data_IF_862006231471
#
_entry.id   IF_862006231471
#
_cell.length_a   1.000
_cell.length_b   1.000
_cell.length_c   1.000
_cell.angle_alpha   90.00
_cell.angle_beta   90.00
_cell.angle_gamma   90.00
#
_symmetry.space_group_name_H-M   'P 1'
#
loop_
_entity.id
_entity.type
_entity.pdbx_description
1 polymer ?
#
# COMPACT_ATOMS: atom_id res chain seq x y z
N UNK A 1 19.61 -43.54 -51.24
CA UNK A 1 19.21 -42.76 -49.77
C UNK A 1 18.12 -41.31 -50.47
N UNK A 2 16.87 -41.81 -49.72
CA UNK A 2 16.16 -40.33 -50.00
C UNK A 2 16.71 -39.10 -49.20
N UNK A 3 16.97 -38.27 -49.40
CA UNK A 3 16.94 -37.02 -48.65
C UNK A 3 15.66 -36.14 -48.31
N UNK A 4 14.92 -36.45 -47.59
CA UNK A 4 13.68 -35.92 -46.81
C UNK A 4 14.27 -34.24 -46.54
N UNK A 5 13.48 -33.52 -47.10
CA UNK A 5 13.96 -31.95 -47.09
C UNK A 5 12.65 -31.46 -46.22
N UNK A 6 12.73 -31.21 -44.98
CA UNK A 6 11.78 -30.49 -44.02
C UNK A 6 11.61 -29.04 -44.31
N UNK A 7 10.86 -28.61 -44.62
CA UNK A 7 10.54 -27.16 -44.88
C UNK A 7 10.32 -27.09 -43.99
N UNK A 8 10.76 -25.99 -42.83
CA UNK A 8 9.94 -25.45 -41.66
C UNK A 8 9.49 -24.30 -42.34
N UNK A 9 8.26 -23.93 -41.64
CA UNK A 9 7.59 -22.63 -42.05
C UNK A 9 8.00 -21.64 -41.34
N UNK A 10 8.78 -20.63 -41.74
CA UNK A 10 9.01 -19.41 -41.09
C UNK A 10 7.54 -18.79 -40.75
N UNK A 11 7.80 -19.02 -39.77
CA UNK A 11 6.48 -18.43 -38.74
C UNK A 11 6.88 -16.60 -38.71
N UNK A 12 6.57 -15.53 -39.90
CA UNK A 12 6.91 -14.67 -39.47
C UNK A 12 5.93 -14.06 -38.72
N UNK A 13 6.53 -13.76 -37.41
CA UNK A 13 6.19 -12.85 -36.10
C UNK A 13 5.53 -11.80 -36.63
N UNK A 14 4.95 -11.15 -36.96
CA UNK A 14 4.39 -9.59 -37.63
C UNK A 14 4.35 -9.11 -36.01
N UNK A 15 5.43 -8.25 -35.71
CA UNK A 15 5.41 -7.56 -34.52
C UNK A 15 5.13 -6.32 -35.33
N UNK A 16 3.28 -6.33 -34.64
CA UNK A 16 2.32 -4.58 -34.70
C UNK A 16 2.82 -4.28 -33.68
N UNK A 17 4.11 -3.54 -34.33
CA UNK A 17 5.16 -1.85 -33.48
C UNK A 17 3.89 -0.96 -33.02
N UNK A 18 3.77 -1.12 -31.71
CA UNK A 18 2.56 0.61 -31.52
C UNK A 18 3.32 1.60 -32.13
N UNK A 19 2.44 1.82 -33.20
CA UNK A 19 3.32 2.86 -33.52
C UNK A 19 4.05 3.91 -32.77
N UNK A 20 4.84 4.80 -32.34
CA UNK A 20 5.14 5.30 -31.52
C UNK A 20 4.49 6.53 -31.92
N UNK A 21 3.35 7.38 -30.96
CA UNK A 21 2.65 8.72 -30.91
C UNK A 21 3.72 9.55 -31.02
N UNK A 22 3.53 10.42 -31.83
CA UNK A 22 4.49 11.61 -31.67
C UNK A 22 4.25 12.34 -30.61
N UNK A 23 5.85 12.12 -30.12
CA UNK A 23 6.01 12.70 -28.19
C UNK A 23 5.93 14.40 -28.57
N UNK A 24 4.70 14.56 -27.81
CA UNK A 24 4.83 16.12 -28.26
C UNK A 24 5.87 16.25 -26.54
N UNK A 25 6.91 16.99 -27.05
CA UNK A 25 7.61 17.36 -26.02
C UNK A 25 7.06 18.39 -25.16
N UNK A 26 5.65 18.05 -25.02
CA UNK A 26 4.83 19.33 -23.86
C UNK A 26 5.44 18.40 -22.76
N UNK A 27 5.57 19.10 -21.41
CA UNK A 27 5.46 18.14 -20.18
C UNK A 27 3.96 18.00 -20.29
N UNK A 28 4.50 16.24 -19.62
CA UNK A 28 3.01 15.16 -19.87
C UNK A 28 2.64 16.32 -18.39
N UNK A 29 1.41 16.53 -18.23
CA UNK A 29 0.82 16.76 -17.41
C UNK A 29 0.07 15.71 -17.23
N UNK A 30 0.46 15.23 -16.46
CA UNK A 30 -0.24 13.71 -16.40
C UNK A 30 -0.74 13.93 -14.50
N UNK A 31 -2.22 13.95 -14.17
CA UNK A 31 -2.52 13.56 -12.78
C UNK A 31 -1.93 12.48 -12.01
N UNK A 32 -2.07 11.16 -12.80
CA UNK A 32 -1.74 10.19 -11.83
C UNK A 32 0.34 9.99 -11.48
N UNK A 33 1.16 10.58 -12.86
CA UNK A 33 2.11 10.68 -12.76
C UNK A 33 2.62 12.33 -11.55
N UNK A 34 1.72 12.99 -12.07
CA UNK A 34 2.18 13.88 -10.41
C UNK A 34 1.82 14.10 -9.13
N UNK A 35 0.56 12.59 -9.04
CA UNK A 35 0.05 12.31 -7.68
C UNK A 35 1.43 11.44 -6.69
N UNK A 36 2.06 10.82 -7.76
CA UNK A 36 3.45 10.17 -7.72
C UNK A 36 4.27 10.39 -7.27
N UNK A 37 5.05 11.60 -8.22
CA UNK A 37 6.00 12.78 -7.74
C UNK A 37 6.29 13.31 -6.71
N UNK A 38 4.70 13.87 -6.44
CA UNK A 38 4.57 15.04 -5.34
C UNK A 38 4.51 14.30 -3.63
N UNK A 39 3.96 12.96 -3.95
CA UNK A 39 3.71 12.20 -2.67
C UNK A 39 5.10 11.91 -1.73
N UNK A 40 5.10 12.01 -0.60
CA UNK A 40 6.02 12.56 0.10
C UNK A 40 5.27 11.27 1.59
N UNK A 41 5.95 10.97 2.55
CA UNK A 41 6.27 10.34 3.71
C UNK A 41 5.85 11.90 4.86
N UNK A 42 4.50 11.99 5.19
CA UNK A 42 4.32 12.63 5.72
C UNK A 42 4.47 12.63 7.80
N UNK A 43 4.69 13.45 8.26
CA UNK A 43 4.87 12.35 9.74
C UNK A 43 5.04 13.69 10.82
N UNK A 44 3.69 14.99 10.75
CA UNK A 44 3.40 15.58 11.44
C UNK A 44 1.92 15.76 10.84
N UNK A 45 1.13 15.80 11.65
CA UNK A 45 -0.23 15.68 11.54
C UNK A 45 -1.48 16.70 11.87
N UNK A 46 -2.09 17.03 11.02
CA UNK A 46 -3.41 18.06 12.14
C UNK A 46 -4.10 17.30 13.16
N UNK A 47 -4.82 17.65 13.51
CA UNK A 47 -5.97 16.50 14.83
C UNK A 47 -7.02 16.39 13.87
N UNK A 48 -6.92 16.95 12.66
CA UNK A 48 -8.40 17.23 11.60
C UNK A 48 -8.98 15.92 11.52
N UNK A 49 -10.13 15.38 11.81
CA UNK A 49 -10.21 13.75 11.17
C UNK A 49 -10.70 13.45 9.72
N UNK A 50 -9.72 12.59 9.25
CA UNK A 50 -10.21 12.84 7.74
C UNK A 50 -12.25 12.07 7.31
N UNK A 51 -12.46 12.41 6.65
CA UNK A 51 -13.74 12.30 6.35
C UNK A 51 -14.20 10.99 6.04
N UNK A 52 -14.78 9.95 6.57
CA UNK A 52 -15.38 8.57 6.26
C UNK A 52 -14.94 8.19 5.14
N UNK A 53 -16.22 9.17 4.11
CA UNK A 53 -16.54 8.98 2.52
C UNK A 53 -14.82 9.51 1.87
N UNK A 54 -13.84 10.34 2.08
CA UNK A 54 -12.91 10.28 1.59
C UNK A 54 -11.54 8.93 2.04
N UNK A 55 -12.16 8.61 3.35
CA UNK A 55 -11.20 7.24 3.85
C UNK A 55 -11.92 6.00 2.88
N UNK A 56 -12.87 5.95 2.67
CA UNK A 56 -13.60 4.60 1.83
C UNK A 56 -12.85 5.23 0.40
N UNK A 57 -13.18 6.28 -0.44
CA UNK A 57 -12.50 6.44 -1.88
C UNK A 57 -11.33 5.87 -1.20
N UNK A 58 -10.27 5.82 -0.55
CA UNK A 58 -8.80 5.86 -0.55
C UNK A 58 -8.75 3.83 -0.19
N UNK A 59 -9.89 3.41 0.44
CA UNK A 59 -9.77 2.32 0.65
C UNK A 59 -10.12 1.36 -0.60
N UNK A 60 -10.70 2.00 -1.67
CA UNK A 60 -11.48 1.22 -2.70
C UNK A 60 -10.62 1.65 -3.69
N UNK A 61 -9.68 2.52 -3.86
CA UNK A 61 -8.22 2.04 -4.90
C UNK A 61 -7.27 1.59 -4.33
N UNK A 62 -7.70 1.30 -2.87
CA UNK A 62 -6.20 0.13 -2.41
C UNK A 62 -6.73 -1.52 -3.12
N UNK A 63 -8.01 -1.76 -2.82
CA UNK A 63 -8.49 -3.28 -2.88
C UNK A 63 -8.58 -3.44 -4.14
N UNK A 64 -8.40 -2.54 -5.31
CA UNK A 64 -8.38 -2.49 -6.64
C UNK A 64 -6.99 -2.29 -7.24
N UNK A 65 -6.30 -2.57 -6.25
CA UNK A 65 -4.66 -3.06 -6.76
C UNK A 65 -4.38 -4.80 -7.40
N UNK A 66 -3.43 -4.66 -8.17
CA UNK A 66 -3.07 -6.24 -8.89
C UNK A 66 -3.04 -6.80 -7.64
N UNK A 67 -3.23 -8.14 -7.44
CA UNK A 67 -3.00 -9.30 -6.19
C UNK A 67 -2.76 -10.60 -7.31
N UNK A 68 -2.19 -11.75 -6.61
CA UNK A 68 -1.51 -12.71 -7.30
C UNK A 68 -2.89 -13.66 -7.36
N UNK A 69 -3.32 -14.32 -8.41
CA UNK A 69 -4.33 -14.72 -8.23
C UNK A 69 -5.75 -14.27 -8.15
N UNK A 70 -5.76 -12.91 -7.92
CA UNK A 70 -7.25 -12.42 -7.29
C UNK A 70 -7.51 -13.07 -6.11
N UNK A 71 -6.28 -13.44 -5.19
CA UNK A 71 -6.30 -13.96 -3.67
C UNK A 71 -6.64 -13.01 -2.85
N UNK A 72 -6.69 -11.99 -3.12
CA UNK A 72 -7.18 -10.58 -2.12
C UNK A 72 -6.16 -11.07 -0.57
N UNK A 73 -5.43 -11.27 -0.32
CA UNK A 73 -4.54 -12.37 0.39
C UNK A 73 -4.43 -11.19 1.85
N UNK A 74 -5.16 -10.31 1.89
CA UNK A 74 -5.03 -9.06 2.69
C UNK A 74 -6.14 -8.72 3.74
N UNK A 75 -6.55 -8.20 5.19
CA UNK A 75 -7.20 -7.75 5.90
C UNK A 75 -6.90 -6.51 6.11
N UNK A 76 -7.93 -5.29 6.02
CA UNK A 76 -7.74 -4.04 6.44
C UNK A 76 -8.34 -3.72 7.32
N UNK A 77 -8.25 -2.89 8.79
CA UNK A 77 -8.79 -2.17 9.82
C UNK A 77 -8.31 -0.77 10.01
N UNK A 78 -9.41 0.04 9.44
CA UNK A 78 -9.06 1.43 9.80
C UNK A 78 -9.60 1.78 11.54
N UNK A 79 -8.81 2.37 11.84
CA UNK A 79 -9.33 3.13 13.12
C UNK A 79 -9.12 4.59 12.89
N UNK A 80 -10.49 5.24 13.08
CA UNK A 80 -10.27 6.65 13.02
C UNK A 80 -11.07 7.07 14.75
N UNK A 81 -11.58 6.23 15.40
CA UNK A 81 -11.60 6.24 17.09
C UNK A 81 -10.47 6.98 17.58
N UNK A 82 -10.64 8.08 18.34
CA UNK A 82 -9.78 8.26 19.54
C UNK A 82 -9.52 7.54 20.76
N UNK A 83 -10.49 6.91 21.10
CA UNK A 83 -10.02 5.77 22.08
C UNK A 83 -10.07 4.75 22.35
N UNK A 84 -10.30 4.28 20.80
CA UNK A 84 -9.65 2.69 20.11
C UNK A 84 -8.50 2.92 19.59
N UNK A 85 -7.59 4.12 18.97
CA UNK A 85 -6.29 4.41 18.90
C UNK A 85 -5.61 4.49 20.50
N UNK A 86 -6.10 5.12 21.12
CA UNK A 86 -5.44 4.67 22.63
C UNK A 86 -5.58 3.29 23.39
N UNK A 87 -6.44 2.44 22.84
CA UNK A 87 -6.18 1.22 23.65
C UNK A 87 -5.49 0.56 22.75
N UNK A 88 -5.11 0.52 21.35
CA UNK A 88 -4.17 0.22 20.72
C UNK A 88 -2.51 0.45 20.92
N UNK A 89 -2.47 2.00 21.24
CA UNK A 89 -1.26 2.40 21.86
C UNK A 89 -1.05 2.22 22.89
N UNK A 90 -1.88 1.91 23.84
CA UNK A 90 -1.93 1.10 25.45
C UNK A 90 -1.16 -0.71 25.45
N UNK A 91 -1.87 -1.31 24.54
CA UNK A 91 -1.71 -2.64 24.11
C UNK A 91 0.06 -2.87 23.60
N UNK A 92 0.11 -2.06 22.83
CA UNK A 92 1.76 -1.62 22.51
C UNK A 92 2.76 -1.33 23.81
N UNK A 93 2.72 -0.29 24.04
CA UNK A 93 3.04 0.01 25.48
C UNK A 93 3.29 -1.17 26.51
N UNK A 94 2.42 -2.17 26.28
CA UNK A 94 1.95 -2.79 27.71
C UNK A 94 2.78 -4.28 27.21
N UNK A 95 3.10 -4.54 25.76
CA UNK A 95 3.84 -5.89 25.13
C UNK A 95 5.01 -5.72 25.12
N UNK A 96 5.66 -4.47 25.28
CA UNK A 96 6.79 -3.80 25.38
C UNK A 96 7.52 -3.95 26.39
N UNK A 97 7.40 -3.77 27.52
CA UNK A 97 7.88 -3.09 28.92
C UNK A 97 9.33 -2.55 29.15
N UNK A 98 10.06 -3.50 27.67
CA UNK A 98 11.58 -2.96 27.95
C UNK A 98 12.14 -1.33 27.71
N UNK A 99 10.44 -1.16 26.58
CA UNK A 99 10.59 0.32 25.78
C UNK A 99 9.82 1.51 26.81
N UNK A 100 10.37 2.07 26.50
CA UNK A 100 9.89 4.08 27.23
C UNK A 100 8.49 3.89 26.25
N UNK A 101 7.45 4.17 27.27
CA UNK A 101 6.31 4.34 26.51
C UNK A 101 5.79 5.28 25.38
N UNK A 102 6.49 6.43 25.47
CA UNK A 102 6.43 7.89 24.63
C UNK A 102 7.11 7.32 23.81
N UNK A 103 8.14 6.63 23.36
CA UNK A 103 9.05 6.11 22.21
C UNK A 103 7.88 5.08 21.58
N UNK A 104 7.23 4.06 22.12
CA UNK A 104 6.22 3.15 21.94
C UNK A 104 4.83 4.04 20.84
N UNK A 105 4.23 5.20 21.71
CA UNK A 105 3.53 5.81 21.12
C UNK A 105 3.60 6.47 20.33
N UNK A 106 4.94 7.43 20.22
CA UNK A 106 5.46 8.25 19.25
C UNK A 106 5.89 7.71 17.82
N UNK A 107 5.48 6.30 17.84
CA UNK A 107 5.99 5.52 16.30
C UNK A 107 4.48 5.75 15.60
N UNK A 108 3.42 6.20 16.08
CA UNK A 108 2.18 6.35 15.55
C UNK A 108 2.15 7.73 14.97
N UNK A 109 3.40 8.52 14.77
CA UNK A 109 3.37 9.84 14.84
C UNK A 109 1.96 10.87 14.67
N UNK A 110 1.36 10.27 15.81
CA UNK A 110 0.16 11.38 15.86
C UNK A 110 -0.93 11.42 15.40
N UNK A 111 -1.05 10.18 14.37
CA UNK A 111 -1.59 10.21 12.99
C UNK A 111 -3.52 10.14 13.56
N UNK A 112 -4.26 10.89 12.96
CA UNK A 112 -5.66 11.01 13.57
C UNK A 112 -6.44 9.26 12.95
N UNK A 113 -5.64 9.25 11.85
CA UNK A 113 -6.25 7.98 11.09
C UNK A 113 -5.13 7.04 10.95
N UNK A 114 -5.51 5.79 11.70
CA UNK A 114 -4.52 4.80 11.17
C UNK A 114 -4.81 3.37 10.05
N UNK A 115 -4.59 2.75 9.32
CA UNK A 115 -4.46 1.62 8.80
C UNK A 115 -3.76 0.84 9.08
N UNK A 116 -4.07 -0.31 9.43
CA UNK A 116 -3.56 -1.39 9.70
C UNK A 116 -4.02 -2.90 8.57
N UNK A 117 -3.09 -3.62 7.87
CA UNK A 117 -2.68 -4.21 7.06
C UNK A 117 -2.48 -5.65 7.17
N UNK A 118 -3.08 -6.61 7.39
CA UNK A 118 -2.67 -8.58 7.71
C UNK A 118 -2.71 -8.74 6.41
N UNK A 119 -1.79 -9.38 6.59
CA UNK A 119 -1.26 -10.48 5.27
C UNK A 119 -1.78 -11.74 5.74
N UNK A 120 -2.44 -12.58 4.66
CA UNK A 120 -2.33 -14.00 4.77
C UNK A 120 -0.69 -14.73 4.76
N UNK A 121 -0.43 -15.48 6.06
CA UNK A 121 0.50 -16.16 6.48
C UNK A 121 0.33 -17.59 5.20
N UNK A 122 -0.34 -17.94 4.95
CA UNK A 122 -0.55 -19.33 3.96
C UNK A 122 -0.64 -18.80 2.94
N UNK A 123 -0.19 -17.72 1.94
CA UNK A 123 -0.06 -17.45 0.96
C UNK A 123 1.48 -16.83 0.59
N UNK A 124 2.32 -17.38 -0.11
CA UNK A 124 3.60 -16.63 -0.20
C UNK A 124 3.33 -15.70 -0.97
N UNK A 125 2.73 -14.68 -2.21
CA UNK A 125 2.75 -13.91 -2.67
C UNK A 125 2.38 -12.52 -1.41
N UNK A 126 1.59 -12.79 -0.40
CA UNK A 126 0.63 -11.82 0.64
C UNK A 126 1.90 -10.65 0.87
N UNK A 127 2.82 -10.95 0.77
CA UNK A 127 3.38 -9.42 1.39
C UNK A 127 3.35 -8.61 0.28
N UNK A 128 3.38 -9.20 -0.70
CA UNK A 128 3.52 -8.23 -2.01
C UNK A 128 2.34 -7.89 -2.50
N UNK A 129 1.22 -8.23 -2.14
CA UNK A 129 -0.04 -8.04 -2.84
C UNK A 129 -0.85 -6.94 -1.40
N UNK A 130 0.03 -6.57 -0.46
CA UNK A 130 -0.39 -5.85 1.16
C UNK A 130 0.19 -4.68 0.27
N UNK A 131 1.60 -5.15 -0.11
CA UNK A 131 2.21 -3.56 -0.83
C UNK A 131 1.76 -3.15 -1.64
N UNK A 132 1.50 -3.67 -2.51
CA UNK A 132 0.76 -2.98 -3.78
C UNK A 132 -0.48 -2.38 -3.01
N UNK A 133 -1.56 -2.89 -2.48
CA UNK A 133 -2.89 -2.70 -1.48
C UNK A 133 -2.06 -1.26 -1.35
N UNK A 134 -1.31 -0.89 -0.05
CA UNK A 134 -0.62 0.21 0.24
C UNK A 134 0.08 0.99 -0.24
N UNK A 135 0.31 0.66 -1.54
CA UNK A 135 1.27 1.87 -2.84
C UNK A 135 -0.23 2.24 -3.05
N UNK A 136 -1.15 1.79 -3.64
CA UNK A 136 -2.75 2.58 -4.18
C UNK A 136 -3.28 3.15 -2.86
N UNK A 137 -3.25 2.97 -1.89
CA UNK A 137 -3.89 3.89 -1.28
C UNK A 137 -3.29 5.04 -0.72
N UNK A 138 -1.73 5.06 -0.50
CA UNK A 138 -0.78 5.97 -0.74
C UNK A 138 -1.27 7.38 -1.88
N UNK A 139 -1.61 6.55 -2.89
CA UNK A 139 -1.59 7.33 -4.30
C UNK A 139 -2.88 8.31 -4.03
N UNK A 140 -3.66 7.51 -3.89
CA UNK A 140 -5.07 7.49 -3.69
C UNK A 140 -5.18 8.76 -2.39
N UNK A 141 -4.69 8.62 -1.35
CA UNK A 141 -4.35 9.48 -0.27
C UNK A 141 -3.92 10.80 -0.62
N UNK A 142 -3.05 10.78 -1.35
CA UNK A 142 -1.59 12.20 -2.32
C UNK A 142 -3.26 12.59 -3.19
N UNK A 143 -3.64 12.41 -3.82
CA UNK A 143 -4.70 13.08 -4.92
C UNK A 143 -5.95 13.60 -4.44
N UNK A 144 -6.62 13.05 -3.41
CA UNK A 144 -7.46 13.58 -2.28
C UNK A 144 -6.65 14.70 -1.17
N UNK A 145 -5.15 15.36 -1.45
CA UNK A 145 -4.79 15.86 -0.04
C UNK A 145 -4.42 15.62 0.98
N UNK A 146 -4.58 14.09 1.28
CA UNK A 146 -4.63 13.38 2.45
C UNK A 146 -2.63 12.96 2.67
N UNK A 147 -2.44 13.33 3.46
CA UNK A 147 -1.06 13.60 3.59
C UNK A 147 -0.83 11.91 4.45
N UNK A 148 0.23 10.71 4.32
CA UNK A 148 0.27 9.13 4.43
C UNK A 148 1.85 9.42 4.62
N UNK A 149 1.80 7.89 4.97
CA UNK A 149 2.86 7.35 5.71
C UNK A 149 3.20 5.87 5.83
N UNK A 150 3.84 4.97 5.18
CA UNK A 150 3.70 3.21 5.65
C UNK A 150 4.48 3.65 6.98
N UNK A 151 4.14 2.85 8.05
CA UNK A 151 4.89 2.78 9.23
C UNK A 151 5.32 1.38 9.48
N UNK A 152 6.82 0.80 9.88
CA UNK A 152 7.20 -0.27 9.73
C UNK A 152 7.23 -0.65 11.49
N UNK A 153 7.28 0.48 12.04
CA UNK A 153 7.45 0.61 13.63
C UNK A 153 6.39 0.18 14.63
N UNK A 154 5.11 0.28 14.11
CA UNK A 154 4.13 -0.41 14.79
C UNK A 154 4.20 -1.78 14.95
N UNK A 155 4.16 -2.13 13.55
CA UNK A 155 3.80 -3.88 13.51
C UNK A 155 5.36 -4.52 13.58
N UNK A 156 6.68 -3.60 14.36
CA UNK A 156 7.29 -4.81 15.78
C UNK A 156 6.79 -4.89 16.96
N UNK A 157 6.03 -3.55 17.09
CA UNK A 157 5.64 -3.78 18.59
C UNK A 157 4.14 -4.29 18.74
N UNK A 158 3.07 -4.77 17.89
CA UNK A 158 2.20 -5.17 17.35
C UNK A 158 2.20 -6.66 17.81
N UNK A 159 3.02 -6.99 16.33
CA UNK A 159 3.79 -8.47 16.24
C UNK A 159 4.67 -9.50 17.40
N UNK A 160 4.97 -8.69 18.48
CA UNK A 160 5.48 -9.34 19.38
C UNK A 160 4.88 -10.41 20.30
N UNK A 161 5.28 -11.44 20.50
CA UNK A 161 4.39 -12.72 20.77
C UNK A 161 3.94 -12.19 22.39
N UNK A 162 4.43 -11.41 23.09
CA UNK A 162 3.61 -11.02 24.12
C UNK A 162 2.12 -10.08 24.03
N UNK A 163 1.47 -9.59 22.71
CA UNK A 163 0.76 -9.05 22.33
C UNK A 163 -0.37 -10.03 21.47
N UNK A 164 0.09 -11.61 21.18
CA UNK A 164 -0.74 -12.19 20.38
C UNK A 164 -1.73 -12.81 21.18
N UNK A 165 -1.97 -12.76 22.25
CA UNK A 165 -3.07 -12.62 23.05
C UNK A 165 -4.70 -12.34 23.24
#
# INVERSE_FOLDING_TARGET
>A
MKQIFILLPLLALTLVGCNPTPQNNEPMNNEVINAIMARRSIRQYHATPVARDTMMQIMTCGINAANGQNKQSWEVRIIDNPATMQQVQDLMVTGNPALQPDMVRGCMRGAPVMTFIARDLGYDFSAYDCGLLAGNMMLAAQSLGVGSICLGSPVRFINDAQNSA
#
